data_IF_037540735217
#
_entry.id   IF_037540735217
#
_cell.length_a   1.000
_cell.length_b   1.000
_cell.length_c   1.000
_cell.angle_alpha   90.00
_cell.angle_beta   90.00
_cell.angle_gamma   90.00
#
_symmetry.space_group_name_H-M   'P 1'
#
loop_
_entity.id
_entity.type
_entity.pdbx_description
1 polymer ?
#
# COMPACT_ATOMS: atom_id res chain seq x y z
N UNK A 1 -4.00 4.74 23.37
CA UNK A 1 -5.20 4.05 22.63
C UNK A 1 -4.20 3.40 21.76
N UNK A 2 -4.29 1.73 21.44
CA UNK A 2 -3.43 1.04 20.18
C UNK A 2 -4.50 1.43 19.40
N UNK A 3 -3.25 1.89 18.30
CA UNK A 3 -3.48 1.90 16.70
C UNK A 3 -4.01 1.19 16.20
N UNK A 4 -4.97 1.13 15.04
CA UNK A 4 -5.06 0.02 13.78
C UNK A 4 -4.41 -0.40 13.37
N UNK A 5 -2.94 0.34 12.95
CA UNK A 5 -1.85 -0.12 12.63
C UNK A 5 -0.76 -1.12 13.53
N UNK A 6 -1.07 -0.52 14.52
CA UNK A 6 -0.41 -2.10 15.28
C UNK A 6 -1.20 -2.94 15.67
N UNK A 7 -2.40 -3.23 15.54
CA UNK A 7 -3.30 -4.87 14.97
C UNK A 7 -2.85 -4.97 13.92
N UNK A 8 -2.93 -4.88 12.55
CA UNK A 8 -1.81 -4.80 11.45
C UNK A 8 -0.55 -5.56 11.73
N UNK A 9 0.24 -4.45 12.37
CA UNK A 9 1.56 -4.94 12.57
C UNK A 9 1.78 -6.14 13.14
N UNK A 10 0.76 -6.49 14.46
CA UNK A 10 0.66 -7.74 15.09
C UNK A 10 0.45 -8.98 14.29
N UNK A 11 -0.63 -8.45 13.44
CA UNK A 11 -1.15 -9.64 12.75
C UNK A 11 -0.01 -10.02 11.57
N UNK A 12 0.48 -9.31 11.02
CA UNK A 12 1.73 -9.24 9.72
C UNK A 12 2.71 -10.46 10.83
N UNK A 13 3.82 -9.91 11.98
CA UNK A 13 4.58 -10.47 12.36
C UNK A 13 3.81 -12.05 12.58
N UNK A 14 2.81 -12.56 13.16
CA UNK A 14 2.51 -13.72 13.40
C UNK A 14 2.03 -14.50 12.05
N UNK A 15 2.27 -13.99 11.22
CA UNK A 15 2.22 -14.74 9.79
C UNK A 15 3.16 -14.96 9.39
N UNK A 16 4.21 -14.32 9.20
CA UNK A 16 5.86 -14.65 8.98
C UNK A 16 6.87 -15.51 10.22
N UNK A 17 7.78 -16.30 9.46
CA UNK A 17 8.76 -17.36 10.36
C UNK A 17 10.39 -17.12 9.66
N UNK A 18 10.95 -16.74 9.95
CA UNK A 18 12.73 -16.89 9.85
C UNK A 18 13.04 -17.46 8.41
N UNK A 19 12.35 -18.39 8.35
CA UNK A 19 12.43 -19.13 7.12
C UNK A 19 11.62 -18.46 6.20
N UNK A 20 10.95 -17.27 6.18
CA UNK A 20 10.32 -16.62 5.16
C UNK A 20 11.33 -15.97 4.68
N UNK A 21 11.82 -15.04 5.56
CA UNK A 21 12.97 -14.12 5.70
C UNK A 21 14.17 -14.90 4.98
N UNK A 22 14.85 -16.16 5.39
CA UNK A 22 15.72 -16.56 4.32
C UNK A 22 15.81 -17.13 2.98
N UNK A 23 13.91 -17.83 2.94
CA UNK A 23 13.54 -17.70 1.57
C UNK A 23 13.89 -16.66 0.68
N UNK A 24 13.26 -15.11 1.10
CA UNK A 24 12.86 -14.48 0.42
C UNK A 24 13.86 -12.95 0.28
N UNK A 25 14.67 -13.05 1.18
CA UNK A 25 15.41 -12.05 1.47
C UNK A 25 16.87 -12.35 1.02
N UNK A 26 17.33 -12.33 -0.42
CA UNK A 26 18.12 -12.94 -0.95
C UNK A 26 19.05 -12.61 -0.68
N UNK A 27 20.49 -13.48 0.02
CA UNK A 27 21.76 -12.68 0.37
C UNK A 27 22.39 -12.63 -0.83
N UNK A 28 22.78 -11.13 -0.94
CA UNK A 28 24.44 -11.16 -1.12
C UNK A 28 24.93 -11.65 -0.52
N UNK A 29 26.27 -12.35 -1.48
CA UNK A 29 27.42 -13.13 -0.60
C UNK A 29 27.87 -12.50 0.40
N UNK A 30 27.54 -12.76 1.42
CA UNK A 30 28.40 -11.61 2.58
C UNK A 30 27.22 -11.15 4.00
N UNK A 31 25.89 -11.02 3.21
CA UNK A 31 24.45 -10.08 4.06
C UNK A 31 23.68 -11.10 4.95
N UNK A 32 23.65 -11.73 6.21
CA UNK A 32 23.12 -12.08 6.99
C UNK A 32 21.92 -10.88 7.30
N UNK A 33 22.28 -9.49 6.90
CA UNK A 33 21.38 -8.42 7.52
C UNK A 33 20.28 -8.48 7.25
N UNK A 34 19.57 -8.65 6.35
CA UNK A 34 18.14 -8.44 5.98
C UNK A 34 17.56 -9.18 6.81
N UNK A 35 18.05 -10.61 6.87
CA UNK A 35 17.26 -11.95 7.94
C UNK A 35 17.29 -11.06 9.33
N UNK A 36 18.42 -10.53 9.56
CA UNK A 36 18.68 -10.29 11.27
C UNK A 36 17.78 -8.55 11.06
N UNK A 37 17.32 -8.14 10.25
CA UNK A 37 16.63 -6.85 10.26
C UNK A 37 15.43 -7.45 10.54
N UNK A 38 14.60 -8.81 9.34
CA UNK A 38 13.33 -8.71 9.73
C UNK A 38 12.85 -9.87 10.84
N UNK A 39 13.66 -10.41 11.20
CA UNK A 39 14.09 -11.21 12.13
C UNK A 39 13.67 -10.56 13.84
N UNK A 40 14.71 -9.42 13.67
CA UNK A 40 14.68 -8.50 15.04
C UNK A 40 13.22 -7.49 15.19
N UNK A 41 12.45 -7.09 13.41
CA UNK A 41 11.41 -6.24 13.57
C UNK A 41 10.33 -7.61 14.07
N UNK A 42 10.04 -8.56 14.11
CA UNK A 42 9.34 -9.66 14.28
C UNK A 42 9.77 -10.06 15.40
N UNK A 43 10.74 -10.30 15.96
CA UNK A 43 10.65 -10.90 17.47
C UNK A 43 10.94 -9.58 18.34
N UNK A 44 10.96 -8.09 18.53
CA UNK A 44 10.62 -7.14 19.14
C UNK A 44 9.61 -7.30 19.16
N UNK A 45 8.71 -7.04 18.10
CA UNK A 45 7.39 -6.42 17.54
C UNK A 45 7.26 -4.96 17.30
N UNK A 46 8.08 -4.31 17.26
CA UNK A 46 8.40 -2.68 16.97
C UNK A 46 9.85 -2.93 15.78
N UNK A 47 9.54 -1.44 15.09
CA UNK A 47 9.98 -0.82 14.20
C UNK A 47 10.98 -0.29 14.47
N UNK A 48 12.59 -0.17 14.14
CA UNK A 48 13.58 0.46 14.89
C UNK A 48 13.10 2.12 14.49
N UNK A 49 13.82 2.62 15.69
CA UNK A 49 13.91 3.96 15.63
C UNK A 49 14.52 4.81 14.59
N UNK A 50 15.46 4.20 14.08
CA UNK A 50 16.07 5.00 12.72
C UNK A 50 16.09 3.85 11.54
N UNK A 51 15.88 4.86 10.18
CA UNK A 51 15.25 3.86 9.46
C UNK A 51 16.36 3.32 8.75
N UNK A 52 16.89 2.18 8.86
CA UNK A 52 17.70 1.31 8.21
C UNK A 52 17.80 1.33 6.28
N UNK A 53 18.55 2.46 5.81
CA UNK A 53 18.65 2.05 4.27
C UNK A 53 18.24 0.98 3.60
N UNK A 54 18.51 -0.13 4.18
CA UNK A 54 18.35 -1.61 4.04
C UNK A 54 16.73 -2.07 3.59
N UNK A 55 16.25 -1.41 4.33
CA UNK A 55 14.88 -1.36 4.24
C UNK A 55 14.38 -1.25 2.96
N UNK A 56 14.97 -0.86 2.26
CA UNK A 56 14.71 0.18 1.01
C UNK A 56 14.50 -1.14 0.10
N UNK A 57 15.99 -1.41 -0.01
CA UNK A 57 15.92 -3.09 -0.57
C UNK A 57 14.53 -4.79 -0.23
N UNK A 58 14.63 -4.62 1.07
CA UNK A 58 13.27 -5.61 1.61
C UNK A 58 12.31 -5.29 1.22
N UNK A 59 11.23 -3.97 0.98
CA UNK A 59 10.75 -3.48 0.29
C UNK A 59 10.51 -3.92 -1.08
N UNK A 60 11.62 -3.69 -1.54
CA UNK A 60 11.34 -3.53 -3.43
C UNK A 60 11.84 -4.89 -3.23
N UNK A 61 11.74 -5.95 -2.68
CA UNK A 61 11.81 -7.31 -3.01
C UNK A 61 10.61 -7.78 -2.53
N UNK A 62 9.94 -7.36 -1.55
CA UNK A 62 8.49 -7.89 -1.62
C UNK A 62 7.45 -7.29 -2.41
N UNK A 63 7.83 -5.86 -2.87
CA UNK A 63 6.70 -5.50 -3.78
C UNK A 63 6.77 -5.90 -5.06
N UNK A 64 7.99 -6.24 -5.55
CA UNK A 64 8.11 -6.05 -6.99
C UNK A 64 8.42 -7.42 -7.10
N UNK A 65 8.95 -8.67 -5.96
CA UNK A 65 9.19 -10.25 -6.45
C UNK A 65 7.98 -10.55 -6.72
N UNK A 66 8.67 -12.05 -6.92
CA UNK A 66 7.66 -13.14 -6.77
C UNK A 66 8.52 -14.47 -6.07
N UNK A 67 8.10 -15.08 -5.67
CA UNK A 67 8.53 -16.55 -5.37
C UNK A 67 9.12 -17.26 -6.34
N UNK A 68 10.06 -18.07 -5.87
CA UNK A 68 11.01 -18.91 -7.34
C UNK A 68 10.06 -20.13 -7.49
N UNK A 69 9.57 -20.60 -6.59
CA UNK A 69 8.74 -22.10 -6.85
C UNK A 69 7.03 -21.57 -6.53
N UNK A 70 6.38 -21.70 -7.10
CA UNK A 70 4.86 -22.02 -7.08
C UNK A 70 4.21 -22.05 -5.76
N UNK A 71 4.90 -23.35 -5.49
CA UNK A 71 4.78 -23.91 -3.59
C UNK A 71 5.08 -23.29 -2.68
N UNK A 72 5.46 -21.83 -2.90
CA UNK A 72 6.17 -21.06 -2.01
C UNK A 72 5.18 -19.45 -2.19
N UNK A 73 4.13 -19.55 -2.91
CA UNK A 73 3.36 -18.37 -2.76
C UNK A 73 3.03 -17.74 -2.03
N UNK A 74 1.93 -19.23 -0.97
CA UNK A 74 1.12 -18.47 0.05
C UNK A 74 2.12 -17.94 1.48
N UNK A 75 3.71 -18.45 1.44
CA UNK A 75 4.49 -18.08 2.24
C UNK A 75 5.08 -16.56 1.92
N UNK A 76 5.37 -16.30 0.28
CA UNK A 76 5.54 -14.58 0.08
C UNK A 76 4.52 -13.97 0.15
N UNK A 77 3.24 -14.45 0.12
CA UNK A 77 2.01 -13.26 0.49
C UNK A 77 2.08 -12.84 1.75
N UNK A 78 2.58 -13.78 2.90
CA UNK A 78 2.53 -13.42 4.32
C UNK A 78 3.65 -12.38 4.90
N UNK A 79 5.15 -12.99 3.94
CA UNK A 79 6.23 -12.28 3.65
C UNK A 79 6.07 -10.48 3.04
N UNK A 80 5.40 -10.17 2.12
CA UNK A 80 4.52 -9.13 1.40
C UNK A 80 3.81 -8.20 2.35
N UNK A 81 2.83 -9.35 3.20
CA UNK A 81 1.87 -8.61 4.53
C UNK A 81 2.38 -7.81 5.34
N UNK A 82 3.81 -8.69 5.49
CA UNK A 82 4.92 -8.13 6.80
C UNK A 82 5.33 -6.98 6.43
N UNK A 83 6.40 -6.90 5.13
CA UNK A 83 6.75 -5.80 4.79
C UNK A 83 5.74 -4.92 4.31
N UNK A 84 4.75 -4.48 3.98
CA UNK A 84 3.54 -4.09 3.71
C UNK A 84 3.56 -3.27 4.93
N UNK A 85 3.01 -4.04 5.94
CA UNK A 85 2.52 -3.42 7.80
C UNK A 85 3.72 -2.99 8.26
N UNK A 86 5.25 -3.43 7.98
CA UNK A 86 6.59 -2.20 8.58
C UNK A 86 6.38 -0.90 7.86
N UNK A 87 6.30 -1.37 6.56
CA UNK A 87 6.17 0.18 5.32
C UNK A 87 5.47 1.03 6.06
N UNK A 88 4.55 0.79 6.35
CA UNK A 88 2.68 1.43 6.89
C UNK A 88 3.36 1.62 8.18
N UNK A 89 4.37 1.31 8.97
CA UNK A 89 3.95 2.04 10.55
C UNK A 89 5.37 2.78 10.26
N UNK A 90 6.59 3.04 9.19
CA UNK A 90 7.44 3.86 8.91
C UNK A 90 6.90 5.11 8.61
N UNK A 91 5.86 4.79 7.42
CA UNK A 91 5.34 6.36 7.26
C UNK A 91 4.44 7.25 7.75
N UNK A 92 3.90 6.12 8.84
CA UNK A 92 3.38 6.90 10.32
C UNK A 92 4.35 7.65 11.14
N UNK A 93 5.32 7.23 10.93
CA UNK A 93 6.91 7.69 11.81
C UNK A 93 7.44 9.14 10.73
N UNK A 94 7.32 8.57 9.61
CA UNK A 94 8.46 10.00 9.11
C UNK A 94 7.71 9.75 7.61
N UNK A 95 6.73 10.45 7.26
CA UNK A 95 5.58 10.29 6.39
C UNK A 95 6.34 10.61 5.12
N UNK A 96 7.51 11.47 5.41
CA UNK A 96 8.87 12.12 3.92
C UNK A 96 9.53 10.97 3.54
N UNK A 97 9.54 9.55 3.88
CA UNK A 97 10.50 8.61 3.24
C UNK A 97 10.01 8.14 2.16
N UNK A 98 10.03 9.07 1.08
CA UNK A 98 9.24 9.02 -0.07
C UNK A 98 10.77 7.94 -0.91
N UNK A 99 12.12 8.10 -1.09
CA UNK A 99 12.54 7.40 -1.69
C UNK A 99 13.01 5.86 -0.84
N UNK A 100 12.44 5.47 0.00
CA UNK A 100 12.75 4.26 1.24
C UNK A 100 10.89 3.65 0.73
N UNK A 101 10.16 4.39 0.99
CA UNK A 101 8.65 3.72 1.45
C UNK A 101 7.98 4.58 0.55
N UNK A 102 7.23 3.76 -0.64
CA UNK A 102 6.33 4.56 -1.99
C UNK A 102 4.90 3.94 -1.12
N UNK A 103 4.09 5.23 -0.68
CA UNK A 103 2.79 5.12 -0.71
C UNK A 103 1.74 4.11 -1.14
N UNK A 104 1.96 4.67 -2.25
CA UNK A 104 0.93 3.45 -3.69
C UNK A 104 1.36 2.25 -3.63
N UNK A 105 2.90 1.61 -3.76
CA UNK A 105 3.32 0.32 -3.60
C UNK A 105 3.04 -0.57 -1.95
N UNK A 106 3.07 0.42 -1.00
CA UNK A 106 2.81 -0.37 -0.14
C UNK A 106 1.15 -0.76 0.02
N UNK A 107 0.04 0.31 -0.32
CA UNK A 107 -1.13 0.24 -0.64
C UNK A 107 -1.62 -1.10 -1.34
N UNK A 108 -1.08 -1.11 -2.49
CA UNK A 108 -1.16 -2.06 -3.44
C UNK A 108 -0.94 -3.15 -2.91
N UNK A 109 0.46 -3.94 -2.01
CA UNK A 109 0.64 -4.87 -1.78
C UNK A 109 0.38 -5.17 -0.36
N UNK A 110 -0.57 -4.25 0.21
CA UNK A 110 -1.60 -4.78 1.26
C UNK A 110 -2.58 -5.30 1.29
N UNK A 111 -3.26 -4.54 -0.03
CA UNK A 111 -4.62 -5.00 -0.66
C UNK A 111 -4.49 -6.40 -1.24
N UNK A 112 -3.19 -6.74 -1.91
CA UNK A 112 -3.43 -7.85 -2.93
C UNK A 112 -3.53 -8.95 -1.54
N UNK A 113 -2.11 -8.71 -0.27
CA UNK A 113 -2.11 -9.79 0.20
C UNK A 113 -3.88 -9.93 0.84
N UNK A 114 -4.13 -9.21 1.38
CA UNK A 114 -5.08 -9.63 2.20
C UNK A 114 -6.51 -10.35 0.79
N UNK A 115 -6.57 -9.94 -0.43
CA UNK A 115 -7.34 -10.49 -1.16
C UNK A 115 -6.87 -12.39 -1.39
N UNK A 116 -5.48 -11.99 -1.31
CA UNK A 116 -5.27 -13.76 -1.87
C UNK A 116 -5.33 -14.49 -0.50
N UNK A 117 -5.11 -14.09 0.75
CA UNK A 117 -5.07 -14.73 2.27
C UNK A 117 -6.89 -14.89 2.62
N UNK A 118 -8.12 -14.33 1.35
CA UNK A 118 -9.43 -13.99 1.67
C UNK A 118 -9.56 -14.09 3.75
N UNK A 119 -8.41 -13.59 3.74
CA UNK A 119 -8.88 -12.93 5.60
C UNK A 119 -9.97 -12.09 5.92
N UNK A 120 -11.03 -12.03 6.17
CA UNK A 120 -11.96 -11.22 6.37
C UNK A 120 -12.04 -10.16 8.06
N UNK A 121 -10.89 -11.20 8.88
CA UNK A 121 -10.29 -10.30 9.67
C UNK A 121 -8.89 -9.23 9.45
N UNK A 122 -7.93 -9.61 8.69
CA UNK A 122 -6.88 -8.39 8.08
C UNK A 122 -7.77 -7.84 7.01
N UNK A 123 -8.97 -8.45 6.61
CA UNK A 123 -9.26 -6.50 5.19
C UNK A 123 -10.34 -6.00 5.92
N UNK A 124 -10.74 -6.26 7.49
CA UNK A 124 -11.37 -5.74 8.14
C UNK A 124 -10.35 -4.85 9.08
N UNK A 125 -9.04 -4.97 9.24
CA UNK A 125 -8.22 -4.34 9.77
C UNK A 125 -7.71 -3.24 8.89
N UNK A 126 -7.14 -3.49 7.71
CA UNK A 126 -6.78 -2.76 6.90
C UNK A 126 -7.93 -1.43 6.13
N UNK A 127 -9.45 -1.88 6.67
CA UNK A 127 -10.53 -1.20 6.05
C UNK A 127 -10.37 0.21 6.87
N UNK A 128 -9.99 0.25 8.36
CA UNK A 128 -9.63 1.19 9.42
C UNK A 128 -7.92 1.94 9.16
N UNK A 129 -7.02 0.79 8.71
CA UNK A 129 -5.94 1.65 8.41
C UNK A 129 -5.69 2.22 7.13
N UNK A 130 -6.29 2.34 6.16
CA UNK A 130 -6.40 2.78 4.95
C UNK A 130 -7.14 4.16 5.10
N UNK A 131 -7.61 4.68 5.81
CA UNK A 131 -8.15 6.08 5.97
C UNK A 131 -7.63 6.91 6.82
N UNK A 132 -6.90 5.91 7.59
CA UNK A 132 -6.05 6.79 9.04
C UNK A 132 -4.45 6.75 8.23
N UNK A 133 -3.78 6.12 7.53
CA UNK A 133 -2.59 6.60 7.10
C UNK A 133 -3.09 7.65 6.33
N UNK A 134 -3.75 6.91 5.22
CA UNK A 134 -4.32 9.16 4.42
C UNK A 134 -4.62 9.95 5.12
N UNK A 135 -4.95 9.98 6.11
CA UNK A 135 -4.97 11.02 7.19
C UNK A 135 -3.83 11.71 7.88
N UNK A 136 -2.48 10.60 7.57
CA UNK A 136 -1.23 11.16 8.77
C UNK A 136 -0.54 11.90 7.41
N UNK A 137 -0.45 11.26 6.33
CA UNK A 137 0.22 11.88 5.04
C UNK A 137 -0.25 12.86 4.34
N UNK A 138 -1.93 13.11 4.43
CA UNK A 138 -2.25 14.64 4.03
C UNK A 138 -2.04 15.44 5.17
N UNK A 139 -1.91 15.23 6.54
CA UNK A 139 -1.55 16.37 7.65
C UNK A 139 0.35 16.97 7.60
N UNK A 140 0.95 15.89 6.81
CA UNK A 140 2.34 16.21 6.95
C UNK A 140 2.45 16.77 5.54
N UNK A 141 3.17 18.40 6.23
CA UNK A 141 3.72 19.27 5.02
C UNK A 141 4.99 18.84 4.79
N UNK A 142 5.39 18.25 3.82
CA UNK A 142 6.88 17.85 3.25
C UNK A 142 7.38 19.34 3.25
N UNK A 143 9.31 19.40 4.22
CA UNK A 143 9.53 20.60 4.51
C UNK A 143 9.88 21.34 3.02
N UNK A 144 9.97 20.50 2.18
CA UNK A 144 10.50 20.91 0.44
C UNK A 144 9.76 21.32 -0.49
N UNK A 145 8.85 20.52 -0.62
CA UNK A 145 7.41 20.75 -1.49
C UNK A 145 7.41 19.87 -2.54
N UNK A 146 8.57 19.42 -2.20
CA UNK A 146 9.27 18.29 -3.41
C UNK A 146 8.87 16.84 -3.47
N UNK A 147 7.60 16.46 -2.45
CA UNK A 147 7.60 14.84 -1.68
C UNK A 147 6.12 14.47 -3.10
N UNK A 148 6.20 13.41 -3.17
CA UNK A 148 4.84 13.01 -3.94
C UNK A 148 4.11 12.72 -3.14
N UNK A 149 2.63 13.28 -3.22
CA UNK A 149 1.65 13.46 -1.86
C UNK A 149 0.63 12.20 -2.60
N UNK A 150 0.90 10.79 -2.24
CA UNK A 150 0.13 9.69 -2.84
C UNK A 150 -0.80 9.43 -2.10
N UNK A 151 -0.83 9.98 -0.84
CA UNK A 151 -2.21 9.34 0.79
C UNK A 151 -3.34 9.27 -0.32
N UNK A 152 -3.92 9.70 -1.70
CA UNK A 152 -5.44 9.14 -2.18
C UNK A 152 -5.04 7.98 -2.53
N UNK A 153 -4.09 6.81 -2.83
CA UNK A 153 -3.78 5.53 -3.52
C UNK A 153 -4.56 4.88 -1.65
N UNK A 154 -4.57 5.36 -0.80
CA UNK A 154 -4.59 4.52 0.38
C UNK A 154 -6.67 4.51 0.65
N UNK A 155 -6.81 6.19 0.44
CA UNK A 155 -8.45 5.99 0.10
C UNK A 155 -9.12 5.16 -1.09
N UNK A 156 -8.57 4.86 -2.32
CA UNK A 156 -8.68 3.65 -2.76
C UNK A 156 -8.39 2.54 -2.42
N UNK A 157 -7.45 1.98 -1.59
CA UNK A 157 -7.39 1.23 -1.16
C UNK A 157 -7.92 0.65 0.27
N UNK A 158 -9.10 1.42 0.55
CA UNK A 158 -9.79 1.60 1.81
C UNK A 158 -10.96 0.67 1.00
N UNK A 159 -11.33 1.55 -0.26
CA UNK A 159 -12.55 1.43 -0.85
C UNK A 159 -13.05 -0.23 -1.47
N UNK A 160 -11.35 -0.37 -2.11
CA UNK A 160 -11.73 -2.07 -2.18
C UNK A 160 -11.61 -3.04 -0.87
N UNK A 161 -11.10 -2.42 0.30
CA UNK A 161 -11.12 -3.67 1.56
C UNK A 161 -12.47 -3.16 1.86
N UNK A 162 -13.32 -1.96 2.05
CA UNK A 162 -15.26 -1.84 2.04
C UNK A 162 -15.57 -2.63 0.86
N UNK A 163 -15.62 -2.60 -0.28
CA UNK A 163 -15.76 -3.77 -0.89
C UNK A 163 -16.31 -5.21 -0.92
N UNK A 164 -14.92 -5.63 -0.82
CA UNK A 164 -14.33 -7.10 0.08
C UNK A 164 -15.33 -6.99 1.15
N UNK A 165 -15.47 -6.46 2.05
CA UNK A 165 -16.79 -6.67 3.48
C UNK A 165 -18.06 -6.53 3.10
N UNK A 166 -18.61 -6.03 1.86
CA UNK A 166 -19.82 -5.25 1.78
C UNK A 166 -20.50 -4.21 2.26
N UNK A 167 -19.06 -3.32 2.42
CA UNK A 167 -19.76 -2.45 3.31
C UNK A 167 -19.85 -1.06 2.33
N UNK A 168 -20.67 -1.29 1.45
CA UNK A 168 -21.23 -0.22 0.34
C UNK A 168 -21.02 0.92 0.24
N UNK A 169 -22.19 1.62 1.82
CA UNK A 169 -21.98 3.06 2.25
C UNK A 169 -20.85 3.68 2.83
N UNK A 170 -19.70 2.90 3.43
CA UNK A 170 -18.67 3.23 3.51
C UNK A 170 -17.70 3.23 2.01
N UNK A 171 -18.01 2.12 1.09
CA UNK A 171 -17.40 2.49 0.00
C UNK A 171 -17.67 3.66 -0.96
N UNK A 172 -18.58 4.25 -1.16
CA UNK A 172 -19.09 5.26 -1.60
C UNK A 172 -18.96 6.61 -0.43
N UNK A 173 -18.61 6.55 0.75
CA UNK A 173 -17.74 7.89 2.02
C UNK A 173 -16.17 7.60 1.24
N UNK A 174 -15.98 6.77 0.87
CA UNK A 174 -13.95 6.79 0.55
C UNK A 174 -13.97 7.50 -0.76
N UNK A 175 -15.21 6.86 -1.97
CA UNK A 175 -14.94 7.65 -3.07
C UNK A 175 -15.29 9.08 -3.08
N UNK A 176 -16.09 9.15 -1.98
CA UNK A 176 -16.20 11.08 -2.32
C UNK A 176 -14.84 11.45 -1.84
N UNK A 177 -14.14 11.03 -0.89
CA UNK A 177 -13.18 11.79 -0.05
C UNK A 177 -12.00 11.79 -1.09
N UNK A 178 -11.91 10.29 -2.05
CA UNK A 178 -10.94 9.99 -2.84
C UNK A 178 -10.73 11.08 -3.85
N UNK A 179 -11.97 11.10 -4.53
CA UNK A 179 -12.00 12.89 -5.51
C UNK A 179 -11.59 13.88 -4.83
N UNK A 180 -11.81 14.29 -3.99
CA UNK A 180 -11.82 15.22 -3.50
C UNK A 180 -9.99 15.57 -3.30
N UNK A 181 -9.47 14.51 -2.41
CA UNK A 181 -8.09 13.83 -2.15
C UNK A 181 -6.98 14.36 -3.40
N UNK A 182 -7.72 13.98 -4.31
CA UNK A 182 -7.15 13.81 -5.64
C UNK A 182 -7.05 15.17 -6.25
N UNK A 183 -7.98 15.55 -6.30
CA UNK A 183 -8.47 17.14 -6.71
C UNK A 183 -7.40 18.13 -5.68
N UNK A 184 -6.93 18.18 -4.83
CA UNK A 184 -6.21 18.25 -4.08
C UNK A 184 -4.77 18.65 -3.85
N UNK A 185 -4.33 17.28 -4.05
CA UNK A 185 -3.12 17.10 -4.41
C UNK A 185 -2.75 17.69 -5.81
N UNK A 186 -3.67 17.47 -6.77
CA UNK A 186 -3.51 17.65 -7.82
C UNK A 186 -3.03 19.19 -8.36
N UNK A 187 -4.28 20.21 -7.66
CA UNK A 187 -3.60 21.29 -7.35
C UNK A 187 -2.39 21.94 -6.95
N UNK A 188 -2.16 21.14 -5.25
CA UNK A 188 -1.01 21.17 -4.92
C UNK A 188 0.43 20.79 -5.11
N UNK A 189 0.18 19.65 -6.70
CA UNK A 189 1.69 18.90 -6.91
C UNK A 189 2.74 19.99 -8.21
N UNK A 190 3.00 19.98 -8.16
CA UNK A 190 4.17 20.37 -9.32
C UNK A 190 4.26 19.37 -10.16
N UNK A 191 3.95 18.16 -10.22
CA UNK A 191 4.41 17.05 -11.41
C UNK A 191 2.76 16.41 -11.70
N UNK A 192 1.77 17.24 -11.41
CA UNK A 192 0.65 15.88 -11.73
C UNK A 192 0.81 15.55 -13.43
N UNK A 193 0.75 14.50 -13.34
CA UNK A 193 0.12 13.51 -14.54
C UNK A 193 -1.27 14.08 -14.93
N UNK A 194 -1.82 13.63 -16.12
CA UNK A 194 -3.28 14.01 -16.34
C UNK A 194 -4.05 12.88 -16.14
N UNK A 195 -3.11 11.67 -15.59
CA UNK A 195 -4.35 10.78 -15.45
C UNK A 195 -5.11 10.79 -13.81
N UNK A 196 -5.86 10.40 -13.43
CA UNK A 196 -6.56 10.19 -12.20
C UNK A 196 -6.04 9.60 -11.49
N UNK A 197 -5.63 9.94 -9.75
CA UNK A 197 -4.43 8.94 -9.11
C UNK A 197 -3.39 8.86 -9.96
N UNK A 198 -3.12 8.03 -10.80
CA UNK A 198 -1.79 7.31 -11.51
C UNK A 198 -1.29 8.61 -11.51
N UNK A 199 -1.73 9.90 -12.54
CA UNK A 199 -0.92 11.14 -12.20
C UNK A 199 -0.09 11.49 -11.35
N UNK A 200 -0.68 11.09 -10.30
CA UNK A 200 -0.20 11.66 -9.10
C UNK A 200 0.93 11.11 -8.66
N UNK A 201 2.04 10.09 -9.59
CA UNK A 201 2.94 9.04 -9.18
C UNK A 201 3.89 9.73 -10.26
N UNK A 202 5.11 9.26 -9.77
CA UNK A 202 6.05 8.75 -10.68
C UNK A 202 7.01 7.59 -10.62
N UNK A 203 6.21 6.97 -9.60
CA UNK A 203 6.70 5.64 -9.75
C UNK A 203 5.60 4.44 -10.13
N UNK A 204 5.60 4.34 -11.53
CA UNK A 204 4.83 3.69 -12.20
C UNK A 204 4.61 1.97 -12.47
N UNK A 205 5.42 1.14 -11.93
CA UNK A 205 6.07 0.12 -12.35
C UNK A 205 4.58 -0.48 -11.68
N UNK A 206 3.21 0.32 -10.58
CA UNK A 206 2.62 -1.00 -10.23
C UNK A 206 0.83 0.06 -10.77
N UNK A 207 0.88 0.66 -11.90
CA UNK A 207 0.07 0.90 -12.44
C UNK A 207 -1.20 -0.13 -13.24
N UNK A 208 -0.69 -0.88 -13.71
CA UNK A 208 -1.80 -1.81 -14.46
C UNK A 208 -1.95 -2.87 -12.94
N UNK A 209 -1.51 -3.07 -11.71
CA UNK A 209 -2.20 -3.59 -10.76
C UNK A 209 -3.25 -3.09 -10.05
N UNK A 210 -2.97 -1.05 -10.22
CA UNK A 210 -3.73 -0.40 -9.78
C UNK A 210 -5.16 -0.20 -10.78
N UNK A 211 -5.07 -0.74 -12.28
CA UNK A 211 -5.98 -0.46 -12.89
C UNK A 211 -6.73 -2.00 -12.51
N UNK A 212 -6.30 -3.42 -12.61
CA UNK A 212 -6.76 -4.39 -12.45
C UNK A 212 -7.71 -4.44 -10.80
N UNK A 213 -7.32 -3.62 -9.93
CA UNK A 213 -7.84 -3.57 -9.15
C UNK A 213 -8.86 -2.62 -8.75
N UNK A 214 -8.95 -1.68 -10.02
CA UNK A 214 -10.14 -0.61 -10.12
C UNK A 214 -11.49 -1.19 -10.79
N UNK A 215 -10.82 -2.15 -11.92
CA UNK A 215 -11.76 -2.88 -12.80
C UNK A 215 -12.12 -3.68 -11.66
N UNK A 216 -12.15 -4.41 -10.61
CA UNK A 216 -12.66 -5.64 -9.84
C UNK A 216 -13.79 -4.70 -8.91
N UNK A 217 -13.59 -3.08 -8.62
CA UNK A 217 -14.64 -2.48 -8.17
C UNK A 217 -15.98 -2.72 -8.44
N UNK A 218 -17.02 -3.89 -7.52
CA UNK A 218 -18.21 -4.11 -8.15
C UNK A 218 -19.62 -3.25 -8.10
N UNK A 219 -19.37 -2.13 -7.17
CA UNK A 219 -20.62 -0.82 -7.07
C UNK A 219 -22.04 -1.78 -7.30
N UNK A 220 -22.46 -2.79 -6.58
CA UNK A 220 -23.97 -3.18 -6.86
C UNK A 220 -25.05 -2.02 -6.27
N UNK A 221 -24.94 -1.15 -5.59
CA UNK A 221 -25.54 -0.25 -4.99
C UNK A 221 -25.51 0.78 -6.01
N UNK A 222 -24.90 0.86 -7.43
CA UNK A 222 -24.95 1.68 -8.62
C UNK A 222 -24.33 3.10 -7.70
N UNK A 223 -23.69 3.41 -6.83
CA UNK A 223 -22.92 4.85 -6.62
C UNK A 223 -22.70 5.38 -7.50
N UNK A 224 -23.03 6.71 -7.67
CA UNK A 224 -23.01 7.52 -8.47
C UNK A 224 -20.95 7.78 -8.71
N UNK A 225 -20.94 8.24 -7.23
CA UNK A 225 -19.62 8.77 -7.17
C UNK A 225 -18.41 7.25 -7.34
N UNK A 226 -18.98 6.22 -6.50
CA UNK A 226 -18.06 5.06 -6.90
C UNK A 226 -17.67 4.88 -8.75
N UNK A 227 -18.81 5.29 -9.14
CA UNK A 227 -19.09 5.18 -10.54
C UNK A 227 -17.74 6.28 -11.19
N UNK A 228 -18.37 7.02 -10.79
CA UNK A 228 -17.42 8.75 -11.33
C UNK A 228 -15.96 7.79 -11.15
N UNK A 229 -15.49 7.29 -9.85
CA UNK A 229 -14.11 7.03 -9.65
C UNK A 229 -14.07 5.97 -10.90
N UNK A 230 -14.60 4.93 -10.96
CA UNK A 230 -14.24 3.84 -11.53
C UNK A 230 -14.32 4.41 -13.48
N UNK A 231 -15.20 5.25 -13.26
CA UNK A 231 -14.84 5.76 -14.80
C UNK A 231 -13.40 6.49 -14.97
N UNK A 232 -13.24 6.92 -14.33
CA UNK A 232 -11.83 8.36 -14.04
C UNK A 232 -10.48 7.27 -14.23
N UNK A 233 -10.64 5.99 -13.65
CA UNK A 233 -9.53 5.06 -13.76
C UNK A 233 -9.78 4.52 -15.17
N UNK A 234 -10.59 4.15 -15.89
CA UNK A 234 -11.23 3.50 -16.83
C UNK A 234 -10.90 4.18 -17.97
N UNK A 235 -9.67 4.89 -18.11
CA UNK A 235 -9.69 6.22 -19.19
C UNK A 235 -8.42 5.68 -19.06
N UNK A 236 -7.09 5.46 -18.33
CA UNK A 236 -5.44 5.44 -18.20
C UNK A 236 -4.56 5.00 -19.61
N UNK A 237 -5.39 3.65 -19.79
CA UNK A 237 -4.78 3.17 -21.11
C UNK A 237 -5.03 3.91 -22.16
N UNK A 238 -5.54 4.75 -22.61
CA UNK A 238 -5.86 5.93 -23.39
C UNK A 238 -4.82 7.08 -23.84
N UNK A 239 -4.58 7.38 -22.68
CA UNK A 239 -3.42 7.90 -22.33
C UNK A 239 -2.08 8.02 -22.65
N UNK A 240 -2.13 6.44 -22.25
CA UNK A 240 -0.45 5.74 -22.37
C UNK A 240 0.04 5.11 -23.73
N UNK A 241 -1.24 5.12 -24.89
CA UNK A 241 -1.12 4.95 -26.11
C UNK A 241 -0.70 6.36 -26.79
N UNK A 242 -0.69 7.47 -27.02
CA UNK A 242 -0.64 8.45 -27.45
C UNK A 242 0.67 8.86 -27.85
N UNK A 243 1.87 8.59 -27.75
CA UNK A 243 3.60 8.63 -27.58
C UNK A 243 3.77 7.48 -29.42
#
# INVERSE_FOLDING_TARGET
>A
MKSRLDDLFEFACGEVRDEDFRAFCREDPGDMSYVDLCSGVRSRKEIPDVVDPEWFEVFGMAQRGSPEQPSQEGRFVRFKLFCGAVAAKFLLKEPGLDPVVIVNYVCCSLVQSARSMADRGLTSILLDVFPALAKEMEDYRAPSGWVVQEYPFCLLAGMLMAEDLQNYEWSAKLAARLVKAEEQVREESFFPGQEFLLGLTNYDSLHREWLELAESLENPEKDETVDSVKALLGGVEKWRNQD
#
